data_IF_406011213428
#
_entry.id   IF_406011213428
#
_cell.length_a   1.000
_cell.length_b   1.000
_cell.length_c   1.000
_cell.angle_alpha   90.00
_cell.angle_beta   90.00
_cell.angle_gamma   90.00
#
_symmetry.space_group_name_H-M   'P 1'
#
loop_
_entity.id
_entity.type
_entity.pdbx_description
1 polymer ?
#
# COMPACT_ATOMS: atom_id res chain seq x y z
N UNK A 1 -0.77 -7.06 14.20
CA UNK A 1 0.15 -7.71 13.96
C UNK A 1 1.43 -7.80 13.76
N UNK A 2 2.51 -8.29 13.91
CA UNK A 2 3.69 -7.80 13.72
C UNK A 2 4.50 -8.66 12.75
N UNK A 3 3.98 -10.03 12.48
CA UNK A 3 4.34 -10.71 11.27
C UNK A 3 3.65 -10.58 9.98
N UNK A 4 2.20 -10.08 10.19
CA UNK A 4 1.87 -9.35 9.06
C UNK A 4 1.95 -7.94 8.47
N UNK A 5 2.68 -6.84 9.89
CA UNK A 5 3.18 -5.79 9.21
C UNK A 5 4.58 -5.99 8.46
N UNK A 6 5.10 -6.87 8.99
CA UNK A 6 6.56 -7.47 8.01
C UNK A 6 6.66 -8.18 6.94
N UNK A 7 5.19 -8.57 6.89
CA UNK A 7 4.72 -8.98 5.48
C UNK A 7 4.40 -8.48 4.29
N UNK A 8 3.23 -7.94 4.60
CA UNK A 8 3.16 -6.70 3.98
C UNK A 8 4.06 -5.64 3.61
N UNK A 9 5.31 -4.98 4.40
CA UNK A 9 6.41 -4.48 4.29
C UNK A 9 7.26 -5.18 3.13
N UNK A 10 7.57 -6.14 3.65
CA UNK A 10 8.28 -6.94 2.82
C UNK A 10 7.62 -7.39 1.01
N UNK A 11 6.27 -7.61 0.54
CA UNK A 11 5.79 -7.39 -0.41
C UNK A 11 5.83 -6.17 -1.17
N UNK A 12 5.16 -4.90 -0.48
CA UNK A 12 4.82 -3.71 -0.85
C UNK A 12 6.47 -3.22 -1.33
N UNK A 13 7.84 -3.06 -0.55
CA UNK A 13 9.00 -3.47 -0.90
C UNK A 13 9.05 -4.20 -2.24
N UNK A 14 8.81 -5.61 -2.46
CA UNK A 14 9.26 -6.45 -3.62
C UNK A 14 8.44 -5.54 -4.97
N UNK A 15 6.85 -5.49 -4.41
CA UNK A 15 5.86 -4.72 -5.66
C UNK A 15 7.15 -3.62 -6.21
N UNK A 16 7.42 -2.52 -4.96
CA UNK A 16 7.53 -1.30 -5.73
C UNK A 16 9.16 -1.74 -6.35
N UNK A 17 9.61 -2.42 -5.64
CA UNK A 17 11.30 -2.41 -6.70
C UNK A 17 11.04 -3.16 -7.95
N UNK A 18 10.31 -3.95 -8.28
CA UNK A 18 9.92 -4.72 -9.72
C UNK A 18 9.37 -3.63 -10.49
N UNK A 19 8.06 -3.05 -10.04
CA UNK A 19 7.66 -2.07 -11.43
C UNK A 19 7.87 -0.95 -11.33
N UNK A 20 9.29 -0.14 -10.53
CA UNK A 20 9.53 1.37 -10.46
C UNK A 20 9.68 1.78 -11.17
N UNK A 21 10.30 1.16 -12.67
CA UNK A 21 10.84 1.82 -13.56
C UNK A 21 9.77 1.78 -14.39
N UNK A 22 8.87 1.45 -14.71
CA UNK A 22 7.44 0.99 -15.87
C UNK A 22 6.68 1.95 -15.13
N UNK A 23 5.89 2.18 -13.44
CA UNK A 23 5.43 3.15 -12.87
C UNK A 23 5.59 4.75 -12.56
N UNK A 24 7.01 4.85 -13.19
CA UNK A 24 7.74 6.25 -12.63
C UNK A 24 7.93 6.17 -11.04
N UNK A 25 8.41 5.16 -10.12
CA UNK A 25 8.16 5.20 -9.14
C UNK A 25 9.71 6.07 -7.88
N UNK A 26 9.46 7.19 -7.38
CA UNK A 26 10.79 7.51 -6.77
C UNK A 26 11.35 7.30 -5.64
N UNK A 27 12.83 7.02 -5.77
CA UNK A 27 13.14 6.69 -4.94
C UNK A 27 12.69 6.48 -2.72
N UNK A 28 12.50 8.17 -3.00
CA UNK A 28 11.76 8.81 -1.73
C UNK A 28 10.39 8.29 -1.58
N UNK A 29 9.83 7.68 -2.43
CA UNK A 29 8.50 7.00 -2.17
C UNK A 29 8.49 5.49 -1.39
N UNK A 30 9.99 5.13 -1.64
CA UNK A 30 10.31 3.84 -1.22
C UNK A 30 10.14 3.31 -0.26
N UNK A 31 10.99 4.58 0.52
CA UNK A 31 10.93 4.76 2.24
C UNK A 31 9.79 5.09 2.86
N UNK A 32 8.80 6.33 1.97
CA UNK A 32 7.69 6.31 2.54
C UNK A 32 6.50 4.93 2.32
N UNK A 33 6.71 4.29 1.55
CA UNK A 33 6.15 2.95 1.49
C UNK A 33 6.27 2.29 2.34
N UNK A 34 7.33 1.98 2.81
CA UNK A 34 7.87 1.06 3.92
C UNK A 34 7.95 1.36 5.53
N UNK A 35 7.61 2.77 5.77
CA UNK A 35 7.06 2.98 6.97
C UNK A 35 5.41 2.67 7.15
N UNK A 36 4.65 3.21 6.01
CA UNK A 36 3.69 3.14 5.95
C UNK A 36 3.27 1.66 5.68
N UNK A 37 3.53 0.67 5.27
CA UNK A 37 3.50 -0.78 5.45
C UNK A 37 4.35 -1.23 6.89
N UNK A 38 4.55 -0.43 7.30
CA UNK A 38 4.90 -1.47 9.08
C UNK A 38 3.71 -1.04 9.59
N UNK A 39 3.00 0.26 9.51
CA UNK A 39 2.33 0.99 10.55
C UNK A 39 0.94 0.95 10.32
N UNK A 40 0.68 0.49 8.92
CA UNK A 40 -0.72 0.45 8.18
C UNK A 40 -1.55 0.05 9.46
N UNK A 41 -1.88 -1.21 10.06
CA UNK A 41 -2.17 -1.72 11.06
C UNK A 41 -2.02 -1.06 12.39
N UNK A 42 -1.41 -0.31 12.87
CA UNK A 42 -1.37 0.24 14.08
C UNK A 42 -2.49 0.66 14.90
N UNK A 43 -3.27 0.97 14.11
CA UNK A 43 -4.79 1.57 14.64
C UNK A 43 -5.43 0.18 15.15
N UNK A 44 -5.27 -1.26 14.84
CA UNK A 44 -6.48 -2.10 14.88
C UNK A 44 -5.73 -2.41 16.77
N UNK A 45 -4.83 -1.83 17.48
CA UNK A 45 -4.75 -1.59 18.91
C UNK A 45 -5.63 -0.86 19.43
N UNK A 46 -6.12 0.31 18.82
CA UNK A 46 -7.08 0.70 19.49
C UNK A 46 -8.89 -0.07 19.37
N UNK A 47 -9.30 0.05 17.97
CA UNK A 47 -10.62 -1.41 17.34
C UNK A 47 -10.43 -1.65 16.29
N UNK A 48 -10.54 -2.71 15.65
CA UNK A 48 -10.63 -3.48 14.50
C UNK A 48 -11.27 -2.62 13.36
N UNK A 49 -13.04 -2.22 14.02
CA UNK A 49 -13.40 -1.06 12.65
C UNK A 49 -12.85 0.21 12.90
N UNK A 50 -12.72 0.52 11.44
CA UNK A 50 -11.85 2.12 11.17
C UNK A 50 -10.00 1.93 11.25
N UNK A 51 -9.67 0.90 11.61
CA UNK A 51 -8.45 0.75 11.91
C UNK A 51 -7.36 2.01 11.30
N UNK A 52 -7.45 1.68 9.97
CA UNK A 52 -6.78 2.87 9.08
C UNK A 52 -7.27 4.38 9.40
N UNK A 53 -8.18 4.54 9.89
CA UNK A 53 -8.71 6.18 10.73
C UNK A 53 -7.24 5.95 12.16
N UNK A 54 -7.82 4.98 12.80
CA UNK A 54 -6.80 4.97 13.90
C UNK A 54 -5.54 4.99 13.61
N UNK A 55 -4.76 4.37 12.91
CA UNK A 55 -3.74 4.23 12.21
C UNK A 55 -3.20 5.53 11.89
N UNK A 56 -3.63 6.62 10.88
CA UNK A 56 -3.83 7.53 10.48
C UNK A 56 -2.63 8.76 11.68
N UNK A 57 -4.51 8.54 12.69
CA UNK A 57 -4.56 9.30 13.67
C UNK A 57 -3.13 9.12 14.57
N UNK A 58 -2.85 7.63 15.24
CA UNK A 58 -1.50 7.49 15.92
C UNK A 58 -0.36 8.08 15.26
N UNK A 59 0.25 7.65 13.97
CA UNK A 59 1.11 8.48 12.52
C UNK A 59 0.95 9.82 13.31
N UNK A 60 0.23 10.57 12.50
CA UNK A 60 0.20 11.75 13.03
C UNK A 60 0.61 12.71 14.66
N UNK A 61 0.23 11.72 15.64
CA UNK A 61 0.46 12.13 16.83
C UNK A 61 1.81 11.53 17.06
N UNK A 62 2.41 10.79 16.47
CA UNK A 62 3.93 10.35 17.18
C UNK A 62 4.96 11.24 16.56
N UNK A 63 5.66 11.13 17.55
CA UNK A 63 6.78 11.10 17.21
C UNK A 63 7.99 10.90 16.04
N UNK A 64 8.11 10.27 14.59
CA UNK A 64 9.03 10.00 13.59
C UNK A 64 10.11 10.37 13.29
N UNK A 65 11.01 10.46 14.39
CA UNK A 65 12.63 10.64 14.27
C UNK A 65 13.42 11.02 12.46
N UNK A 66 13.43 11.72 12.16
CA UNK A 66 13.95 11.85 10.68
C UNK A 66 13.04 11.94 9.88
N UNK A 67 11.73 12.61 9.66
CA UNK A 67 10.68 12.74 9.10
C UNK A 67 9.97 14.31 9.15
N UNK A 68 10.40 15.05 8.15
CA UNK A 68 9.19 16.04 8.05
C UNK A 68 7.93 16.36 8.12
N UNK A 69 7.40 17.31 8.86
CA UNK A 69 5.96 17.32 8.90
C UNK A 69 5.28 16.92 7.36
N UNK A 70 5.78 17.36 5.92
CA UNK A 70 5.22 16.41 5.11
C UNK A 70 5.27 15.41 5.06
N UNK A 71 6.17 14.58 5.06
CA UNK A 71 6.72 13.10 4.44
C UNK A 71 5.84 12.27 6.15
N UNK A 72 5.74 13.28 7.07
CA UNK A 72 4.82 12.64 7.99
C UNK A 72 3.28 12.39 7.59
N UNK A 73 2.75 13.73 7.26
CA UNK A 73 1.47 13.45 6.48
C UNK A 73 1.12 12.63 5.68
N UNK A 74 2.36 12.47 4.50
CA UNK A 74 2.19 11.47 3.75
C UNK A 74 2.06 9.97 3.95
N UNK A 75 2.36 9.47 4.97
CA UNK A 75 2.98 7.96 5.40
C UNK A 75 1.71 8.16 6.14
N UNK A 76 0.86 9.27 6.96
CA UNK A 76 -0.27 8.94 7.64
C UNK A 76 -1.59 8.42 6.54
N UNK A 77 -1.32 9.86 5.30
CA UNK A 77 -2.61 9.62 4.44
C UNK A 77 -2.13 8.35 3.51
N UNK A 78 -1.03 7.98 3.34
CA UNK A 78 -0.91 6.54 2.53
C UNK A 78 -1.66 5.14 3.64
N UNK A 79 -1.53 5.18 4.78
CA UNK A 79 -2.02 4.69 5.91
C UNK A 79 -3.57 4.75 5.89
N UNK A 80 -3.92 5.96 5.77
CA UNK A 80 -5.45 6.02 6.10
C UNK A 80 -6.16 5.43 4.63
N UNK A 81 -5.30 5.43 3.20
CA UNK A 81 -6.07 4.71 2.23
C UNK A 81 -5.75 3.62 1.84
N UNK A 82 -4.88 2.67 2.58
CA UNK A 82 -4.84 1.55 2.40
C UNK A 82 -6.06 0.66 2.57
N UNK A 83 -7.23 0.54 2.67
CA UNK A 83 -8.41 0.14 2.09
C UNK A 83 -9.04 1.48 2.66
N UNK A 84 -10.62 0.99 2.40
CA UNK A 84 -11.66 1.89 2.18
C UNK A 84 -11.64 2.79 0.87
N UNK A 85 -12.39 4.17 1.55
CA UNK A 85 -12.30 4.49 -0.29
C UNK A 85 -11.29 5.77 -0.48
N UNK A 86 -10.73 5.53 -1.20
CA UNK A 86 -9.64 6.69 -2.26
C UNK A 86 -9.70 7.66 -1.49
N UNK A 87 -8.37 8.26 -2.33
CA UNK A 87 -7.68 9.82 -1.41
C UNK A 87 -8.94 10.93 -2.16
N UNK A 88 -9.43 11.94 -1.12
CA UNK A 88 -10.17 12.68 -1.47
C UNK A 88 -9.85 14.06 -0.80
N UNK A 89 -10.09 15.00 -1.73
CA UNK A 89 -10.18 16.35 -2.08
C UNK A 89 -10.92 17.38 -0.88
N UNK A 90 -12.01 16.00 -0.47
CA UNK A 90 -12.74 16.57 0.96
C UNK A 90 -11.82 16.23 2.10
N UNK A 91 -10.77 15.40 2.29
CA UNK A 91 -9.88 15.09 3.27
C UNK A 91 -9.18 16.44 3.39
N UNK A 92 -8.89 17.26 4.58
CA UNK A 92 -7.89 18.38 4.54
C UNK A 92 -7.02 18.01 4.52
N UNK A 93 -6.88 17.15 5.08
CA UNK A 93 -4.91 16.49 5.26
C UNK A 93 -4.49 16.11 4.09
N UNK A 94 -5.07 15.55 3.56
CA UNK A 94 -4.93 15.32 1.97
C UNK A 94 -4.68 16.19 1.25
N UNK A 95 -5.73 17.40 1.24
CA UNK A 95 -6.02 18.43 0.63
C UNK A 95 -4.59 19.42 0.91
N UNK A 96 -3.83 19.31 2.41
CA UNK A 96 -3.03 20.12 2.11
C UNK A 96 -1.75 20.02 1.92
N UNK A 97 -1.81 19.00 0.95
CA UNK A 97 -0.50 18.11 0.25
C UNK A 97 -0.60 19.05 -1.18
N UNK A 98 0.90 19.12 -1.66
CA UNK A 98 0.74 19.56 -2.88
C UNK A 98 0.44 18.65 -4.04
N UNK A 99 0.62 18.62 -5.12
CA UNK A 99 0.03 17.73 -6.29
C UNK A 99 0.75 17.02 -6.27
N UNK A 100 2.36 16.87 -6.21
CA UNK A 100 3.10 16.10 -6.15
C UNK A 100 2.83 15.03 -4.87
N UNK A 101 2.90 15.62 -3.56
CA UNK A 101 3.11 14.67 -2.87
C UNK A 101 1.55 13.77 -2.74
N UNK A 102 0.77 14.79 -3.41
CA UNK A 102 -0.50 13.71 -3.23
C UNK A 102 -0.54 12.57 -4.38
N UNK A 103 -0.53 12.40 -5.45
CA UNK A 103 0.40 11.94 -6.02
C UNK A 103 1.15 10.53 -5.79
N UNK A 104 2.11 11.06 -5.03
CA UNK A 104 3.22 10.03 -4.41
C UNK A 104 2.08 9.36 -2.99
N UNK A 105 1.22 9.75 -2.54
CA UNK A 105 0.07 9.19 -1.79
C UNK A 105 -0.82 8.07 -2.54
N UNK A 106 -1.15 8.80 -3.49
CA UNK A 106 -1.95 7.78 -4.54
C UNK A 106 -1.12 6.65 -5.07
N UNK A 107 0.07 6.42 -5.31
CA UNK A 107 1.28 5.47 -5.90
C UNK A 107 1.36 5.18 -4.07
N UNK A 108 1.25 5.39 -3.44
CA UNK A 108 2.04 4.54 -2.20
C UNK A 108 0.74 3.28 -1.76
N UNK A 109 -0.10 4.62 -1.80
CA UNK A 109 -1.72 3.73 -1.19
C UNK A 109 -2.14 2.53 -1.98
N UNK A 110 -1.83 2.91 -3.24
CA UNK A 110 -2.52 1.50 -4.39
C UNK A 110 -1.35 0.62 -3.97
N UNK A 111 0.20 0.69 -4.00
CA UNK A 111 0.33 -0.23 -3.94
C UNK A 111 0.70 -0.85 -2.58
N UNK A 112 0.14 -0.64 -1.63
CA UNK A 112 0.19 -1.14 -0.08
C UNK A 112 -1.09 -2.00 -0.10
N UNK A 113 -2.20 -0.97 -0.96
CA UNK A 113 -3.47 -2.12 -0.92
C UNK A 113 -3.12 -3.64 -1.96
N UNK A 114 -2.21 -3.52 -2.40
CA UNK A 114 -2.16 -4.66 -3.58
C UNK A 114 -1.46 -5.62 -2.70
N UNK A 115 -0.21 -5.24 -1.62
CA UNK A 115 0.45 -5.68 -0.81
C UNK A 115 -0.69 -6.64 0.17
N UNK A 116 -1.58 -5.79 0.60
CA UNK A 116 -2.43 -6.04 2.05
C UNK A 116 -3.61 -7.29 1.31
N UNK A 117 -3.68 -6.82 -0.10
CA UNK A 117 -4.46 -7.82 -0.98
C UNK A 117 -3.55 -9.46 -0.77
N UNK A 118 -2.38 -9.29 -1.36
CA UNK A 118 -2.02 -10.50 -1.07
C UNK A 118 -1.14 -11.30 -0.10
N UNK A 119 -1.81 -10.73 0.95
CA UNK A 119 -1.80 -11.67 2.30
C UNK A 119 -3.20 -11.54 2.83
N UNK A 120 -4.00 -11.64 2.07
CA UNK A 120 -5.92 -11.56 2.55
C UNK A 120 -6.02 -12.26 4.23
N UNK A 121 -5.24 -13.52 3.61
CA UNK A 121 -5.13 -14.74 4.73
C UNK A 121 -4.43 -14.19 6.21
N UNK A 122 -3.43 -13.60 6.11
CA UNK A 122 -2.63 -13.29 7.01
C UNK A 122 -2.03 -14.89 7.74
N UNK A 123 -1.79 -15.36 6.24
CA UNK A 123 -0.97 -17.12 6.51
C UNK A 123 0.60 -17.01 5.88
N UNK A 124 0.64 -15.55 5.59
CA UNK A 124 1.83 -15.56 4.58
C UNK A 124 2.47 -16.73 3.27
N UNK A 125 1.19 -16.73 2.77
CA UNK A 125 0.95 -18.49 1.85
C UNK A 125 1.89 -18.29 0.55
N UNK A 126 1.98 -16.90 -0.09
CA UNK A 126 2.66 -16.72 -1.07
C UNK A 126 3.91 -16.43 -1.23
N UNK A 127 4.58 -16.98 -1.16
CA UNK A 127 6.22 -16.98 -1.40
C UNK A 127 6.79 -16.99 -2.70
N UNK A 128 7.86 -16.27 -2.64
CA UNK A 128 8.47 -16.45 -4.03
C UNK A 128 8.00 -15.50 -5.28
N UNK A 129 7.61 -14.66 -4.41
CA UNK A 129 6.90 -13.75 -5.70
C UNK A 129 7.57 -13.26 -7.13
N UNK A 130 7.08 -13.36 -7.98
CA UNK A 130 8.07 -12.75 -9.66
C UNK A 130 6.71 -11.95 -10.01
N UNK A 131 7.24 -11.14 -10.83
CA UNK A 131 5.84 -9.99 -11.89
C UNK A 131 6.93 -9.91 -13.30
N UNK A 132 5.72 -10.40 -14.09
CA UNK A 132 5.92 -10.30 -14.92
C UNK A 132 4.92 -9.12 -15.95
N UNK A 133 5.91 -7.99 -16.41
CA UNK A 133 4.66 -6.81 -17.38
C UNK A 133 4.66 -7.53 -18.49
N UNK A 134 3.18 -7.31 -19.07
CA UNK A 134 2.91 -8.04 -20.71
C UNK A 134 1.57 -7.28 -20.71
N UNK A 135 1.56 -6.84 -22.07
CA UNK A 135 0.11 -6.16 -23.05
C UNK A 135 -0.44 -5.15 -21.62
N UNK A 136 0.23 -4.47 -20.96
CA UNK A 136 -0.34 -3.52 -20.03
C UNK A 136 -1.09 -3.55 -18.72
N UNK A 137 -0.34 -4.96 -18.53
CA UNK A 137 -0.60 -5.73 -17.44
C UNK A 137 0.66 -6.32 -16.79
N UNK A 138 0.22 -5.95 -15.54
CA UNK A 138 1.35 -6.97 -14.25
C UNK A 138 0.82 -8.08 -14.23
N UNK A 139 1.57 -8.93 -14.10
CA UNK A 139 0.87 -10.60 -13.80
C UNK A 139 2.26 -10.75 -12.44
N UNK A 140 1.41 -11.00 -11.46
CA UNK A 140 2.03 -11.66 -10.00
C UNK A 140 1.69 -13.44 -10.05
N UNK A 141 3.27 -14.07 -10.26
CA UNK A 141 2.82 -15.08 -9.57
C UNK A 141 4.00 -15.62 -8.73
N UNK A 142 3.78 -16.89 -8.09
CA UNK A 142 3.69 -17.30 -6.96
C UNK A 142 4.18 -18.71 -6.73
N UNK A 143 4.69 -19.47 -5.71
CA UNK A 143 5.14 -20.82 -5.86
C UNK A 143 3.93 -21.42 -4.53
N UNK A 144 2.51 -22.26 -5.12
CA UNK A 144 2.06 -22.54 -3.80
C UNK A 144 0.52 -23.26 -4.49
N UNK A 145 -0.09 -24.01 -4.03
CA UNK A 145 -1.37 -24.44 -4.31
C UNK A 145 -2.57 -24.10 -4.54
N UNK A 146 -2.92 -22.88 -3.79
CA UNK A 146 -4.25 -21.81 -3.88
C UNK A 146 -4.01 -20.74 -3.24
N UNK A 147 -4.32 -19.89 -4.28
CA UNK A 147 -4.53 -18.55 -3.97
C UNK A 147 -5.87 -17.91 -4.09
N UNK A 148 -6.82 -18.76 -4.02
CA UNK A 148 -8.10 -17.93 -4.42
C UNK A 148 -8.65 -16.83 -3.52
N UNK A 149 -8.41 -16.63 -2.35
CA UNK A 149 -8.81 -15.72 -1.60
C UNK A 149 -8.27 -14.22 -1.76
N UNK A 150 -6.69 -14.43 -2.10
CA UNK A 150 -5.67 -13.71 -2.71
C UNK A 150 -6.05 -12.91 -3.97
N UNK A 151 -6.08 -13.96 -4.48
CA UNK A 151 -7.18 -13.48 -6.11
C UNK A 151 -8.19 -12.79 -6.21
N UNK A 152 -9.08 -13.04 -5.21
CA UNK A 152 -10.27 -12.37 -4.77
C UNK A 152 -9.72 -11.23 -4.41
N UNK A 153 -9.74 -10.67 -3.59
CA UNK A 153 -9.28 -9.55 -2.72
C UNK A 153 -8.34 -8.98 -3.68
N UNK A 154 -7.39 -9.25 -4.19
CA UNK A 154 -6.90 -8.22 -5.06
C UNK A 154 -7.42 -7.78 -6.38
N UNK A 155 -8.48 -8.55 -7.00
CA UNK A 155 -9.27 -8.12 -7.40
C UNK A 155 -10.38 -6.89 -7.00
N UNK A 156 -10.65 -7.11 -5.83
CA UNK A 156 -11.63 -5.89 -5.38
C UNK A 156 -10.87 -5.19 -4.97
N UNK A 157 -9.38 -4.58 -4.65
CA UNK A 157 -8.99 -4.00 -4.35
C UNK A 157 -7.53 -3.01 -5.29
N UNK A 158 -8.05 -3.91 -6.55
CA UNK A 158 -6.81 -3.05 -7.78
C UNK A 158 -7.06 -1.99 -8.36
N UNK A 159 -8.43 -1.17 -7.98
CA UNK A 159 -8.73 -0.46 -8.42
C UNK A 159 -8.32 1.07 -8.49
N UNK A 160 -7.86 1.01 -7.18
CA UNK A 160 -6.82 2.34 -7.21
C UNK A 160 -5.40 2.61 -8.23
N UNK A 161 -4.69 1.28 -8.13
CA UNK A 161 -3.79 0.64 -8.98
C UNK A 161 -4.27 1.38 -10.36
N UNK A 162 -5.52 0.61 -10.71
CA UNK A 162 -5.48 0.42 -12.63
C UNK A 162 -5.56 2.16 -12.67
N UNK A 163 -6.38 2.76 -11.98
CA UNK A 163 -6.98 4.29 -12.05
C UNK A 163 -5.35 5.45 -11.58
N UNK A 164 -4.82 4.56 -11.02
CA UNK A 164 -3.89 5.84 -10.97
C UNK A 164 -2.19 5.69 -11.93
N UNK A 165 -2.13 4.18 -11.89
CA UNK A 165 -0.94 3.82 -13.58
C UNK A 165 -1.48 3.94 -14.33
N UNK A 166 -2.75 3.51 -14.83
CA UNK A 166 -3.37 3.04 -16.14
C UNK A 166 -2.99 1.73 -16.46
N UNK A 167 -2.39 0.59 -15.89
CA UNK A 167 -1.93 -0.65 -16.07
C UNK A 167 -3.02 -1.43 -15.20
N UNK A 168 -3.86 -2.90 -15.30
CA UNK A 168 -4.13 -3.80 -14.62
C UNK A 168 -3.29 -4.80 -14.17
N UNK A 169 -3.44 -5.13 -12.81
CA UNK A 169 -2.71 -5.67 -11.89
C UNK A 169 -3.53 -7.34 -11.44
N UNK A 170 -2.56 -8.26 -12.14
CA UNK A 170 -3.15 -9.79 -11.76
C UNK A 170 -2.78 -10.88 -11.03
N UNK A 171 -3.20 -11.55 -10.27
CA UNK A 171 -2.37 -12.59 -9.39
C UNK A 171 -3.01 -14.42 -10.40
N UNK A 172 -2.16 -14.46 -10.68
CA UNK A 172 -2.04 -16.06 -11.76
C UNK A 172 -2.02 -17.03 -10.96
#
# INVERSE_FOLDING_TARGET
DMEHAEYVKKTSLFLFDSMKDELGLKVEERLLLEIAALLHDIGAFIRPQNHNEHSEYIILQSDIFGLNKQKHTMIASATRYHRGPEPQLSDSRYASLTREERVSVLKIASILRIAEALDRSHRQRLKNLEIEFKNDSFFITTEGLESLLEKRALKEKANLFETVFGYRILLL
#
